data_IF_400631707908
#
_entry.id   IF_400631707908
#
_cell.length_a   1.000
_cell.length_b   1.000
_cell.length_c   1.000
_cell.angle_alpha   90.00
_cell.angle_beta   90.00
_cell.angle_gamma   90.00
#
_symmetry.space_group_name_H-M   'P 1'
#
loop_
_entity.id
_entity.type
_entity.pdbx_description
1 polymer ?
#
# COMPACT_ATOMS: atom_id res chain seq x y z
N UNK A 1 -11.93 -17.30 -22.22
CA UNK A 1 -12.55 -16.35 -23.15
C UNK A 1 -12.51 -15.24 -23.06
N UNK A 2 -11.83 -14.35 -24.67
CA UNK A 2 -11.25 -13.23 -24.51
C UNK A 2 -12.36 -11.91 -24.31
N UNK A 3 -12.69 -11.20 -23.00
CA UNK A 3 -13.64 -10.15 -22.93
C UNK A 3 -13.19 -9.54 -22.96
N UNK A 4 -13.20 -8.75 -24.06
CA UNK A 4 -12.90 -7.20 -24.40
C UNK A 4 -14.06 -6.27 -24.45
N UNK A 5 -14.71 -5.45 -23.35
CA UNK A 5 -15.85 -5.22 -23.60
C UNK A 5 -15.43 -3.65 -23.21
N UNK A 6 -16.20 -2.75 -23.92
CA UNK A 6 -16.52 -1.23 -24.49
C UNK A 6 -17.69 -1.05 -23.09
N UNK A 7 -17.04 0.14 -22.00
CA UNK A 7 -18.64 0.55 -21.63
C UNK A 7 -18.60 2.08 -21.59
N UNK A 8 -19.75 2.39 -21.68
CA UNK A 8 -20.08 4.00 -21.81
C UNK A 8 -20.32 4.65 -20.74
N UNK A 9 -20.15 4.40 -19.26
CA UNK A 9 -20.30 4.70 -17.68
C UNK A 9 -19.77 3.97 -16.72
N UNK A 10 -19.56 4.68 -15.98
CA UNK A 10 -19.02 3.52 -14.82
C UNK A 10 -19.52 3.08 -13.84
N UNK A 11 -21.55 3.15 -13.96
CA UNK A 11 -22.41 2.65 -13.24
C UNK A 11 -22.44 1.81 -13.58
N UNK A 12 -22.26 1.04 -14.83
CA UNK A 12 -22.60 -0.10 -15.98
C UNK A 12 -21.71 -1.49 -15.78
N UNK A 13 -20.34 -1.10 -14.64
CA UNK A 13 -19.46 -1.41 -14.43
C UNK A 13 -19.47 -2.22 -12.79
N UNK A 14 -20.16 -1.61 -12.22
CA UNK A 14 -20.10 -1.81 -10.37
C UNK A 14 -21.31 -3.21 -10.47
N UNK A 15 -22.26 -2.81 -11.64
CA UNK A 15 -22.83 -3.96 -11.07
C UNK A 15 -22.61 -5.89 -11.60
N UNK A 16 -21.28 -5.54 -12.69
CA UNK A 16 -20.88 -6.77 -12.84
C UNK A 16 -19.95 -7.14 -12.67
N UNK A 17 -18.55 -6.65 -11.77
CA UNK A 17 -17.73 -6.72 -10.68
C UNK A 17 -18.49 -7.52 -9.73
N UNK A 18 -19.50 -7.46 -8.97
CA UNK A 18 -19.99 -8.00 -8.17
C UNK A 18 -20.10 -9.40 -8.19
N UNK A 19 -20.25 -10.17 -9.31
CA UNK A 19 -20.08 -11.60 -9.43
C UNK A 19 -19.29 -12.17 -9.24
N UNK A 20 -17.83 -11.89 -9.45
CA UNK A 20 -16.70 -12.28 -9.45
C UNK A 20 -15.82 -12.80 -8.12
N UNK A 21 -15.51 -14.45 -7.68
CA UNK A 21 -14.46 -14.55 -6.45
C UNK A 21 -13.32 -14.54 -6.86
N UNK A 22 -12.56 -13.98 -6.28
CA UNK A 22 -11.37 -14.23 -6.20
C UNK A 22 -10.36 -12.70 -5.16
N UNK A 23 -9.42 -12.93 -4.85
CA UNK A 23 -8.77 -11.85 -3.91
C UNK A 23 -8.94 -10.28 -5.05
N UNK A 24 -8.94 -9.25 -4.56
CA UNK A 24 -9.45 -7.96 -5.47
C UNK A 24 -8.45 -6.93 -5.03
N UNK A 25 -8.04 -6.19 -5.91
CA UNK A 25 -7.43 -5.15 -5.51
C UNK A 25 -8.09 -3.82 -5.35
N UNK A 26 -8.20 -3.37 -3.93
CA UNK A 26 -9.34 -2.78 -4.31
C UNK A 26 -8.82 -1.13 -4.33
N UNK A 27 -10.06 -0.52 -5.20
CA UNK A 27 -9.04 1.21 -5.15
C UNK A 27 -10.23 1.94 -4.64
N UNK A 28 -9.81 2.88 -3.81
CA UNK A 28 -10.91 3.96 -2.80
C UNK A 28 -10.84 5.74 -3.50
N UNK A 29 -11.64 5.94 -3.87
CA UNK A 29 -11.78 7.51 -4.16
C UNK A 29 -11.80 8.43 -3.28
N UNK A 30 -12.52 7.82 -2.06
CA UNK A 30 -13.02 8.15 -0.91
C UNK A 30 -12.99 7.49 0.03
N UNK A 31 -12.98 7.72 1.53
CA UNK A 31 -13.46 6.68 2.31
C UNK A 31 -14.39 5.74 2.37
N UNK A 32 -15.36 6.17 1.85
CA UNK A 32 -16.81 5.24 1.67
C UNK A 32 -17.16 5.25 0.09
N UNK A 33 -15.66 5.16 -0.93
CA UNK A 33 -16.29 5.19 -2.87
C UNK A 33 -14.88 4.11 -3.11
N UNK A 34 -15.32 3.12 -2.76
CA UNK A 34 -14.28 1.78 -3.24
C UNK A 34 -14.86 0.86 -3.93
N UNK A 35 -13.97 0.53 -4.89
CA UNK A 35 -14.37 -0.65 -6.13
C UNK A 35 -13.16 -1.55 -5.55
N UNK A 36 -13.81 -3.14 -6.05
CA UNK A 36 -13.01 -4.22 -6.19
C UNK A 36 -12.67 -4.47 -7.54
N UNK A 37 -11.39 -4.64 -7.88
CA UNK A 37 -10.64 -5.12 -9.33
C UNK A 37 -10.42 -6.80 -9.03
N UNK A 38 -10.58 -7.86 -10.10
CA UNK A 38 -10.11 -8.92 -10.01
C UNK A 38 -8.75 -9.22 -10.30
N UNK A 39 -8.22 -10.12 -9.55
CA UNK A 39 -6.63 -10.21 -9.48
C UNK A 39 -5.88 -10.42 -10.68
N UNK A 40 -6.65 -11.01 -12.09
CA UNK A 40 -6.17 -11.03 -13.55
C UNK A 40 -6.61 -10.34 -14.48
N UNK A 41 -7.18 -8.81 -14.02
CA UNK A 41 -7.54 -7.68 -15.05
C UNK A 41 -6.65 -6.89 -14.95
N UNK A 42 -6.64 -6.27 -16.21
CA UNK A 42 -6.04 -4.84 -16.38
C UNK A 42 -6.80 -3.90 -16.78
N UNK A 43 -7.47 -2.90 -16.00
CA UNK A 43 -8.00 -1.63 -16.81
C UNK A 43 -7.30 -0.78 -17.47
N UNK A 44 -7.39 -0.24 -18.76
CA UNK A 44 -6.43 1.13 -19.38
C UNK A 44 -7.77 1.81 -19.64
N UNK A 45 -7.29 3.07 -19.97
CA UNK A 45 -8.11 4.24 -20.63
C UNK A 45 -7.31 4.58 -21.93
N UNK A 46 -8.03 4.43 -22.69
CA UNK A 46 -6.86 5.72 -24.47
C UNK A 46 -7.96 6.84 -24.36
N UNK A 47 -6.63 7.22 -24.87
CA UNK A 47 -6.88 9.14 -24.68
C UNK A 47 -7.61 9.44 -25.79
N UNK A 48 -7.65 10.55 -26.91
CA UNK A 48 -8.57 11.26 -27.51
C UNK A 48 -7.79 10.56 -28.71
N UNK A 49 -8.27 10.09 -30.07
CA UNK A 49 -7.44 9.31 -30.58
C UNK A 49 -7.49 10.70 -32.40
N UNK A 50 -7.60 11.42 -31.94
CA UNK A 50 -8.06 12.86 -32.88
C UNK A 50 -8.42 11.67 -34.58
N UNK A 51 -9.65 11.43 -34.42
CA UNK A 51 -9.94 10.68 -35.55
C UNK A 51 -9.34 9.74 -35.99
N UNK A 52 -8.35 8.74 -35.29
CA UNK A 52 -7.80 7.25 -35.61
C UNK A 52 -8.12 6.54 -35.28
N UNK A 53 -9.17 5.51 -35.90
CA UNK A 53 -9.53 4.56 -35.22
C UNK A 53 -9.31 3.39 -35.32
N UNK A 54 -7.92 3.25 -35.92
CA UNK A 54 -7.18 2.17 -36.05
C UNK A 54 -6.35 1.76 -35.55
N UNK A 55 -6.23 1.71 -34.19
CA UNK A 55 -5.22 1.71 -33.44
C UNK A 55 -5.29 0.23 -32.09
N UNK A 56 -4.21 -0.52 -32.02
CA UNK A 56 -4.19 -1.59 -31.22
C UNK A 56 -3.68 -1.09 -29.86
N UNK A 57 -3.57 -1.64 -28.60
CA UNK A 57 -2.49 -1.78 -27.76
C UNK A 57 -1.92 -3.49 -28.06
N UNK A 58 -1.00 -3.67 -28.20
CA UNK A 58 -0.27 -4.86 -27.63
C UNK A 58 0.27 -5.14 -26.45
N UNK A 59 -0.30 -6.43 -25.99
CA UNK A 59 0.34 -6.93 -24.78
C UNK A 59 0.96 -8.06 -24.84
N UNK A 60 1.78 -8.24 -24.00
CA UNK A 60 3.31 -8.65 -23.97
C UNK A 60 3.14 -9.60 -23.18
N UNK A 61 2.98 -11.13 -22.97
CA UNK A 61 2.61 -12.09 -21.88
C UNK A 61 3.58 -13.31 -21.96
N UNK A 62 3.89 -13.76 -20.58
CA UNK A 62 4.83 -15.59 -21.15
C UNK A 62 3.71 -16.14 -20.19
N UNK A 63 4.17 -17.34 -20.66
CA UNK A 63 3.81 -18.43 -19.52
C UNK A 63 4.72 -18.97 -18.11
N UNK A 64 4.31 -19.22 -16.96
CA UNK A 64 5.05 -19.39 -16.09
C UNK A 64 5.83 -20.70 -16.17
N UNK A 65 7.22 -20.01 -16.07
CA UNK A 65 8.30 -20.88 -15.96
C UNK A 65 9.91 -20.89 -16.67
N UNK A 66 10.64 -20.18 -16.05
CA UNK A 66 11.81 -19.97 -16.60
C UNK A 66 12.40 -19.87 -17.93
N UNK A 67 11.18 -18.81 -19.23
CA UNK A 67 11.65 -19.05 -20.09
C UNK A 67 12.42 -17.14 -20.20
N UNK A 68 14.16 -17.01 -20.82
CA UNK A 68 14.40 -16.53 -21.51
C UNK A 68 13.59 -16.25 -22.82
N UNK A 69 12.52 -15.77 -23.49
CA UNK A 69 12.22 -15.46 -24.52
C UNK A 69 10.58 -15.16 -24.67
N UNK A 70 10.23 -13.94 -25.35
CA UNK A 70 8.68 -13.53 -24.48
C UNK A 70 8.44 -13.28 -26.18
N UNK A 71 7.26 -14.08 -26.68
CA UNK A 71 6.41 -14.35 -27.76
C UNK A 71 5.21 -14.23 -27.82
N UNK A 72 3.94 -14.36 -26.78
CA UNK A 72 3.13 -14.54 -26.80
C UNK A 72 2.35 -12.77 -26.78
N UNK A 73 1.80 -12.77 -27.77
CA UNK A 73 1.18 -10.83 -27.46
C UNK A 73 -0.23 -11.33 -28.06
N UNK A 74 -1.04 -10.34 -27.58
CA UNK A 74 -2.55 -10.05 -28.23
C UNK A 74 -2.47 -8.61 -28.21
N UNK A 75 -3.56 -8.17 -29.22
CA UNK A 75 -3.53 -6.76 -30.18
C UNK A 75 -5.16 -6.77 -29.72
N UNK A 76 -5.07 -5.79 -28.75
CA UNK A 76 -6.60 -5.15 -28.27
C UNK A 76 -6.68 -4.03 -29.54
N UNK A 77 -8.16 -4.20 -30.18
CA UNK A 77 -8.28 -2.91 -30.94
C UNK A 77 -8.95 -1.95 -30.03
N UNK A 78 -8.20 -0.77 -30.76
CA UNK A 78 -8.84 0.36 -30.11
C UNK A 78 -9.89 1.01 -30.93
N UNK A 79 -11.50 0.57 -30.64
CA UNK A 79 -12.35 1.07 -31.46
C UNK A 79 -12.99 2.95 -30.96
N UNK A 80 -12.87 3.25 -29.95
CA UNK A 80 -12.91 4.91 -29.50
C UNK A 80 -11.75 4.90 -28.43
N UNK A 81 -11.61 6.66 -28.66
CA UNK A 81 -10.45 7.28 -28.00
C UNK A 81 -11.66 7.69 -26.56
N UNK A 82 -10.98 8.19 -25.41
CA UNK A 82 -11.79 8.54 -24.12
C UNK A 82 -12.39 7.71 -23.77
N UNK A 83 -12.36 6.42 -23.59
CA UNK A 83 -12.94 5.05 -23.66
C UNK A 83 -12.18 4.12 -22.33
N UNK A 84 -12.54 3.29 -21.62
CA UNK A 84 -12.21 2.23 -20.62
C UNK A 84 -11.76 0.84 -21.34
N UNK A 85 -10.97 0.20 -21.44
CA UNK A 85 -10.88 -0.74 -21.38
C UNK A 85 -10.34 -1.63 -20.26
N UNK A 86 -11.18 -3.06 -20.43
CA UNK A 86 -10.86 -3.87 -19.30
C UNK A 86 -9.81 -5.37 -20.52
N UNK A 87 -9.41 -6.20 -20.05
CA UNK A 87 -8.52 -6.70 -20.21
C UNK A 87 -8.48 -8.19 -19.78
N UNK A 88 -8.81 -9.55 -19.42
CA UNK A 88 -8.24 -10.26 -18.69
C UNK A 88 -7.05 -10.80 -19.21
N UNK A 89 -6.39 -11.04 -18.37
CA UNK A 89 -5.04 -11.81 -18.47
C UNK A 89 -5.40 -13.38 -18.61
N UNK A 90 -5.38 -14.04 -19.72
CA UNK A 90 -5.21 -15.02 -19.88
C UNK A 90 -4.76 -16.47 -18.47
N UNK A 91 -5.56 -17.12 -17.90
CA UNK A 91 -4.94 -18.02 -17.19
C UNK A 91 -3.74 -18.91 -16.76
N UNK A 92 -2.83 -18.19 -16.05
CA UNK A 92 -1.32 -19.53 -16.20
C UNK A 92 -0.36 -18.79 -17.12
N UNK A 93 -1.00 -16.98 -17.41
CA UNK A 93 0.03 -16.18 -18.14
C UNK A 93 0.47 -14.97 -17.09
N UNK A 94 1.37 -14.11 -17.24
CA UNK A 94 2.23 -13.06 -16.79
C UNK A 94 1.89 -11.87 -17.70
N UNK A 95 1.57 -10.84 -17.23
CA UNK A 95 1.65 -9.64 -17.98
C UNK A 95 3.43 -9.24 -17.60
N UNK A 96 3.64 -9.30 -19.20
CA UNK A 96 4.97 -8.45 -19.13
C UNK A 96 5.11 -6.96 -19.46
N UNK A 97 4.62 -6.40 -20.74
CA UNK A 97 4.41 -4.64 -20.61
C UNK A 97 3.39 -4.40 -21.88
N UNK A 98 3.10 -3.30 -21.90
CA UNK A 98 2.04 -3.04 -23.41
C UNK A 98 3.09 -2.33 -24.26
N UNK A 99 2.94 -2.29 -25.76
CA UNK A 99 2.77 -1.24 -26.64
C UNK A 99 2.52 -0.59 -27.57
N UNK A 100 1.86 0.64 -27.86
CA UNK A 100 1.19 0.83 -28.44
C UNK A 100 0.79 2.67 -28.39
N UNK A 101 -0.19 2.97 -29.37
CA UNK A 101 -0.10 4.58 -29.45
C UNK A 101 0.91 5.34 -29.22
N UNK A 102 1.82 6.14 -30.21
CA UNK A 102 2.65 6.74 -30.79
C UNK A 102 2.30 8.19 -31.36
N UNK A 103 1.69 9.06 -30.51
CA UNK A 103 1.67 10.40 -30.52
C UNK A 103 1.93 11.44 -28.94
N UNK A 104 2.74 11.14 -28.32
CA UNK A 104 2.56 11.77 -26.85
C UNK A 104 3.94 13.34 -27.51
N UNK A 105 3.41 14.33 -27.58
CA UNK A 105 4.23 15.42 -27.82
C UNK A 105 4.68 15.84 -26.79
N UNK A 106 6.13 15.76 -26.18
CA UNK A 106 6.94 16.32 -25.56
C UNK A 106 6.49 16.33 -24.01
N UNK A 107 7.57 15.91 -23.04
CA UNK A 107 8.15 16.66 -21.69
C UNK A 107 7.67 15.21 -21.26
N UNK A 108 8.59 14.14 -20.72
CA UNK A 108 8.57 13.81 -19.26
C UNK A 108 7.61 12.21 -19.04
N UNK A 109 7.34 11.23 -18.87
CA UNK A 109 6.89 10.46 -18.63
C UNK A 109 5.69 10.67 -17.56
N UNK A 110 5.22 11.49 -17.38
CA UNK A 110 4.10 12.16 -16.47
C UNK A 110 2.76 12.85 -17.28
N UNK A 111 1.95 12.51 -17.94
CA UNK A 111 0.77 13.14 -18.36
C UNK A 111 -0.01 13.68 -17.70
N UNK A 112 -0.36 14.62 -16.87
CA UNK A 112 -1.39 15.17 -16.36
C UNK A 112 -2.64 14.86 -17.15
N UNK A 113 -3.87 13.93 -16.90
CA UNK A 113 -5.33 13.89 -17.29
C UNK A 113 -6.24 13.41 -16.47
N UNK A 114 -6.94 14.38 -16.55
CA UNK A 114 -8.38 14.34 -16.13
C UNK A 114 -8.57 13.23 -15.07
N UNK A 115 -8.56 12.58 -13.54
CA UNK A 115 -9.20 12.22 -12.41
C UNK A 115 -9.19 10.28 -13.29
N UNK A 116 -8.04 9.77 -13.59
CA UNK A 116 -8.22 8.57 -12.55
C UNK A 116 -6.45 7.95 -13.91
N UNK A 117 -5.80 6.94 -13.15
CA UNK A 117 -4.27 6.59 -13.33
C UNK A 117 -4.30 5.46 -13.06
N UNK A 118 -4.18 4.74 -14.09
CA UNK A 118 -3.85 3.17 -14.31
C UNK A 118 -3.02 2.16 -13.06
N UNK A 119 -3.82 0.99 -12.34
CA UNK A 119 -3.10 -0.09 -11.78
C UNK A 119 -2.71 -1.08 -12.72
N UNK A 120 -1.21 -1.34 -12.67
CA UNK A 120 -0.28 -2.28 -13.16
C UNK A 120 -0.06 -3.44 -12.23
N UNK A 121 -0.66 -4.74 -12.46
CA UNK A 121 -0.22 -5.92 -11.69
C UNK A 121 0.43 -6.79 -12.40
N UNK A 122 1.62 -6.99 -12.66
CA UNK A 122 2.41 -8.03 -12.90
C UNK A 122 2.93 -9.08 -12.14
N UNK A 123 2.70 -10.02 -12.02
CA UNK A 123 3.47 -11.07 -11.15
C UNK A 123 4.27 -11.44 -12.07
N UNK A 124 5.69 -11.21 -11.83
CA UNK A 124 6.80 -11.73 -12.37
C UNK A 124 7.53 -12.37 -11.11
N UNK A 125 7.83 -13.69 -10.90
CA UNK A 125 8.03 -14.62 -9.90
C UNK A 125 7.15 -14.46 -8.40
N UNK A 126 5.86 -13.94 -8.41
CA UNK A 126 5.54 -13.88 -6.88
C UNK A 126 5.54 -12.46 -6.40
N UNK A 127 6.43 -11.55 -7.21
CA UNK A 127 6.34 -10.41 -6.34
C UNK A 127 5.36 -9.28 -7.33
N UNK A 128 4.77 -8.33 -7.05
CA UNK A 128 3.70 -7.32 -7.85
C UNK A 128 4.97 -6.09 -7.92
N UNK A 129 4.98 -5.43 -8.85
CA UNK A 129 5.47 -4.45 -9.53
C UNK A 129 4.83 -3.18 -9.80
N UNK A 130 4.20 -2.11 -9.14
CA UNK A 130 3.33 -1.15 -9.73
C UNK A 130 4.24 0.17 -10.69
N UNK A 131 3.81 0.09 -11.61
CA UNK A 131 4.79 0.87 -12.91
C UNK A 131 4.55 2.37 -12.73
N UNK A 132 3.26 2.79 -12.08
CA UNK A 132 2.98 4.00 -12.22
C UNK A 132 1.31 3.77 -11.77
N UNK A 133 0.91 4.12 -10.30
CA UNK A 133 -0.40 4.69 -9.57
C UNK A 133 -0.24 6.09 -9.54
N UNK A 134 -0.42 7.01 -10.43
CA UNK A 134 -1.05 8.50 -10.06
C UNK A 134 -1.99 8.35 -9.07
N UNK A 135 -2.13 8.80 -8.28
CA UNK A 135 -3.37 9.27 -7.10
C UNK A 135 -4.35 10.69 -8.07
N UNK A 136 -5.39 10.56 -8.29
CA UNK A 136 -5.89 11.58 -8.74
C UNK A 136 -5.99 12.69 -7.48
N UNK A 137 -6.13 13.82 -8.25
CA UNK A 137 -6.04 15.29 -7.71
C UNK A 137 -6.98 14.98 -6.19
N UNK A 138 -8.17 14.28 -6.51
CA UNK A 138 -9.20 14.07 -5.62
C UNK A 138 -9.35 12.83 -4.87
N UNK A 139 -8.13 12.07 -5.00
CA UNK A 139 -7.96 11.22 -3.89
C UNK A 139 -7.40 11.95 -2.67
N UNK A 140 -8.23 10.90 -1.66
CA UNK A 140 -7.76 10.84 -0.23
C UNK A 140 -7.57 9.94 0.30
N UNK A 141 -8.00 8.59 0.13
CA UNK A 141 -8.31 7.53 0.76
C UNK A 141 -7.40 6.39 0.48
N UNK A 142 -6.60 5.89 0.76
CA UNK A 142 -5.92 4.54 0.36
C UNK A 142 -6.14 3.25 1.17
N UNK A 143 -7.25 3.50 1.48
CA UNK A 143 -7.90 2.52 2.52
C UNK A 143 -8.09 1.04 2.08
N UNK A 144 -7.16 0.25 2.35
CA UNK A 144 -6.97 -1.72 2.11
C UNK A 144 -6.66 -1.22 0.74
N UNK A 145 -5.84 -0.62 0.11
CA UNK A 145 -6.15 -0.44 -1.34
C UNK A 145 -5.02 -1.62 -1.64
N UNK A 146 -3.67 -1.64 -1.10
CA UNK A 146 -2.83 -2.76 -1.08
C UNK A 146 -3.14 -4.33 -0.27
N UNK A 147 -4.22 -4.59 0.64
CA UNK A 147 -4.69 -5.56 1.22
C UNK A 147 -4.71 -6.67 0.56
N UNK A 148 -4.07 -8.22 1.24
CA UNK A 148 -4.13 -9.35 1.09
C UNK A 148 -3.48 -8.93 -0.50
N UNK A 149 -2.87 -8.51 -0.70
CA UNK A 149 -1.97 -8.50 -2.25
C UNK A 149 -0.91 -9.78 -2.44
N UNK A 150 -0.58 -10.66 -1.54
CA UNK A 150 0.22 -11.50 -1.03
C UNK A 150 1.68 -11.81 -1.79
N UNK A 151 2.16 -10.69 -1.95
CA UNK A 151 3.39 -10.14 -2.76
C UNK A 151 5.09 -10.06 -2.00
N UNK A 152 5.56 -10.82 -2.17
CA UNK A 152 6.78 -10.84 -1.53
C UNK A 152 7.99 -9.55 -1.37
N UNK A 153 7.66 -8.51 -2.48
CA UNK A 153 8.21 -7.36 -2.50
C UNK A 153 6.93 -6.49 -3.68
N UNK A 154 7.12 -5.10 -3.33
CA UNK A 154 6.51 -4.20 -4.17
C UNK A 154 6.66 -3.49 -4.70
N UNK A 155 6.96 -3.26 -6.02
CA UNK A 155 8.03 -2.49 -6.54
C UNK A 155 7.51 -1.34 -7.22
N UNK A 156 7.76 -0.15 -7.35
CA UNK A 156 7.20 1.28 -7.95
C UNK A 156 6.30 1.81 -7.28
N UNK A 157 5.99 1.80 -5.86
CA UNK A 157 5.07 2.34 -4.87
C UNK A 157 6.35 3.41 -4.42
N UNK A 158 7.25 3.94 -4.77
CA UNK A 158 7.70 5.00 -4.01
C UNK A 158 8.26 6.04 -4.98
N UNK A 159 7.43 5.71 -6.30
CA UNK A 159 7.27 7.06 -7.08
C UNK A 159 5.28 7.76 -6.88
N UNK A 160 4.84 6.81 -6.21
CA UNK A 160 3.85 7.44 -5.75
C UNK A 160 3.30 8.69 -4.89
N UNK A 161 2.53 9.59 -5.52
CA UNK A 161 2.52 11.15 -4.87
C UNK A 161 1.50 11.11 -3.81
N UNK A 162 1.58 10.34 -2.67
CA UNK A 162 0.60 10.23 -1.36
C UNK A 162 0.17 11.84 -0.47
N UNK A 163 0.98 13.07 -1.59
CA UNK A 163 0.83 13.86 -0.71
C UNK A 163 -0.58 14.24 0.04
N UNK A 164 -1.86 14.31 -0.74
CA UNK A 164 -3.27 14.42 -0.46
C UNK A 164 -4.27 13.71 0.17
N UNK A 165 -2.77 12.56 0.58
CA UNK A 165 -4.08 11.12 1.12
C UNK A 165 -3.78 11.53 2.67
N UNK A 166 -5.30 11.67 2.95
CA UNK A 166 -5.59 12.06 4.67
C UNK A 166 -5.69 10.46 5.39
N UNK A 167 -6.51 9.02 4.27
CA UNK A 167 -6.49 8.07 5.02
C UNK A 167 -5.73 6.76 4.59
N UNK A 168 -4.81 6.34 5.35
CA UNK A 168 -3.70 5.02 4.88
C UNK A 168 -4.73 3.92 6.01
N UNK A 169 -5.30 4.06 6.16
CA UNK A 169 -6.16 2.74 7.07
C UNK A 169 -6.14 1.58 6.55
N UNK A 170 -5.17 0.67 7.08
CA UNK A 170 -4.97 -0.87 6.35
C UNK A 170 -4.26 -1.36 4.52
N UNK A 171 -3.64 -0.06 4.25
CA UNK A 171 -3.12 -0.31 3.12
C UNK A 171 -2.43 -1.03 2.47
N UNK A 172 -1.39 -2.01 3.59
CA UNK A 172 -1.31 -3.41 2.76
C UNK A 172 -1.63 -4.69 4.19
N UNK A 173 -2.69 -4.27 4.56
CA UNK A 173 -3.24 -5.02 5.80
C UNK A 173 -3.23 -6.73 5.26
N UNK A 174 -3.34 -7.84 6.21
CA UNK A 174 -3.34 -9.01 5.67
C UNK A 174 -2.06 -9.30 4.47
N UNK A 175 -1.34 -8.58 3.77
CA UNK A 175 -0.12 -8.87 3.20
C UNK A 175 0.69 -9.96 3.67
N UNK A 176 0.71 -11.25 3.82
CA UNK A 176 1.29 -11.87 5.14
C UNK A 176 2.20 -12.36 4.26
N UNK A 177 2.54 -12.21 2.86
CA UNK A 177 4.02 -12.61 2.01
C UNK A 177 4.48 -11.41 2.15
N UNK A 178 4.64 -10.01 1.96
CA UNK A 178 5.21 -8.82 1.76
C UNK A 178 6.73 -8.93 2.62
N UNK A 179 7.81 -9.02 2.41
CA UNK A 179 8.39 -8.77 2.77
C UNK A 179 9.84 -7.63 3.10
N UNK A 180 10.07 -7.03 1.71
CA UNK A 180 10.53 -5.50 1.91
C UNK A 180 9.73 -4.38 1.14
N UNK A 181 9.30 -3.27 1.78
CA UNK A 181 9.07 -1.98 1.05
C UNK A 181 9.96 -0.69 1.40
N UNK A 182 10.14 -0.01 0.23
CA UNK A 182 10.71 1.23 0.38
C UNK A 182 9.59 2.47 0.25
N UNK A 183 9.39 3.27 1.57
CA UNK A 183 8.39 4.00 1.66
C UNK A 183 9.13 5.49 1.41
N UNK A 184 10.02 5.84 1.33
CA UNK A 184 11.77 6.84 1.69
C UNK A 184 10.82 8.02 0.66
N UNK A 185 9.95 8.14 -0.38
CA UNK A 185 9.16 9.15 -0.70
C UNK A 185 8.22 9.30 -0.33
N UNK A 186 7.57 9.10 0.47
CA UNK A 186 5.81 8.84 0.93
C UNK A 186 6.29 10.38 1.65
N UNK A 187 5.49 11.70 1.28
CA UNK A 187 4.94 12.68 1.74
C UNK A 187 3.52 11.65 2.73
N UNK A 188 3.52 12.05 3.92
CA UNK A 188 2.63 11.59 4.61
C UNK A 188 1.74 12.62 5.46
N UNK A 189 2.10 13.90 5.26
CA UNK A 189 2.05 15.25 6.28
C UNK A 189 0.49 15.73 6.27
N UNK A 190 -0.47 15.17 5.45
CA UNK A 190 -1.49 15.11 5.41
C UNK A 190 -2.57 13.62 6.13
N UNK A 191 -1.85 12.67 6.45
CA UNK A 191 -2.77 11.92 6.32
C UNK A 191 -3.21 11.60 7.99
N UNK A 192 -4.29 11.56 8.61
CA UNK A 192 -4.87 11.94 10.15
C UNK A 192 -5.05 9.85 10.56
N UNK A 193 -5.22 9.20 9.57
CA UNK A 193 -5.30 7.91 9.63
C UNK A 193 -4.57 7.13 9.36
N UNK A 194 -4.00 5.95 9.78
CA UNK A 194 -2.92 5.00 9.70
C UNK A 194 -3.14 3.44 10.69
N UNK A 195 -4.12 3.60 11.30
CA UNK A 195 -4.65 2.74 11.59
C UNK A 195 -4.46 1.22 11.00
N UNK A 196 -4.18 0.01 11.59
CA UNK A 196 -4.14 -1.51 10.26
C UNK A 196 -3.01 -1.49 9.48
N UNK A 197 -1.92 -0.29 9.50
CA UNK A 197 -1.57 -0.12 7.46
C UNK A 197 -0.49 -1.62 7.26
N UNK A 198 -0.08 -2.54 8.11
CA UNK A 198 0.84 -3.60 8.35
C UNK A 198 -0.22 -4.36 8.85
N UNK A 199 -0.87 -4.33 9.25
CA UNK A 199 -1.58 -5.26 10.18
C UNK A 199 -1.54 -6.85 9.44
N UNK A 200 -1.30 -7.87 10.19
CA UNK A 200 -0.56 -8.99 9.68
C UNK A 200 -0.04 -9.21 8.39
N UNK A 201 0.83 -8.29 7.92
CA UNK A 201 2.06 -9.03 7.13
C UNK A 201 3.31 -9.28 7.88
N UNK A 202 2.68 -10.95 8.09
CA UNK A 202 3.65 -11.57 8.60
C UNK A 202 5.06 -11.87 8.30
N UNK A 203 5.01 -11.74 7.43
CA UNK A 203 6.36 -12.19 6.56
C UNK A 203 7.34 -10.67 6.39
N UNK A 204 6.62 -9.42 6.82
CA UNK A 204 7.06 -8.13 6.77
C UNK A 204 8.76 -8.16 7.85
N UNK A 205 9.83 -8.20 6.76
CA UNK A 205 11.09 -7.97 7.60
C UNK A 205 11.60 -6.60 7.34
N UNK A 206 11.39 -5.69 6.19
CA UNK A 206 12.52 -4.28 6.30
C UNK A 206 11.32 -3.51 5.89
N UNK A 207 11.44 -2.21 6.59
CA UNK A 207 10.68 -0.64 6.04
C UNK A 207 11.72 -0.06 6.07
N UNK A 208 11.45 0.73 5.02
CA UNK A 208 12.72 1.77 4.90
C UNK A 208 12.03 2.54 4.34
N UNK A 209 12.39 4.13 5.50
CA UNK A 209 11.78 5.33 5.19
C UNK A 209 11.26 6.10 6.03
N UNK A 210 10.55 5.39 7.06
CA UNK A 210 9.60 5.66 7.90
C UNK A 210 9.92 6.91 9.00
N UNK A 211 11.02 7.39 9.20
CA UNK A 211 11.91 7.62 9.88
C UNK A 211 11.88 9.55 9.06
N UNK A 212 11.72 9.37 8.04
CA UNK A 212 11.00 10.67 7.24
C UNK A 212 9.76 11.19 7.26
N UNK A 213 8.53 10.23 7.90
CA UNK A 213 7.26 10.87 7.96
C UNK A 213 7.17 11.63 8.69
N UNK A 214 6.14 12.85 8.44
CA UNK A 214 5.52 13.71 9.52
C UNK A 214 4.50 13.53 9.56
N UNK A 215 4.20 12.35 10.82
CA UNK A 215 2.98 12.12 11.21
C UNK A 215 1.95 13.13 12.15
N UNK A 216 2.57 13.99 12.38
CA UNK A 216 2.06 15.41 13.45
C UNK A 216 0.41 15.40 13.51
N UNK A 217 -0.01 15.15 11.93
CA UNK A 217 -1.56 14.82 12.17
C UNK A 217 -2.44 14.02 12.45
N UNK A 218 -1.42 12.77 12.27
CA UNK A 218 -2.70 11.46 12.46
C UNK A 218 -3.48 11.28 13.76
N UNK A 219 -4.41 10.86 14.08
CA UNK A 219 -4.67 10.86 15.31
C UNK A 219 -5.17 9.37 15.85
N UNK A 220 -5.16 8.25 14.80
CA UNK A 220 -5.36 6.74 15.22
C UNK A 220 -4.11 6.13 14.34
N UNK A 221 -3.60 5.26 15.18
CA UNK A 221 -2.55 3.75 14.75
C UNK A 221 -2.97 2.80 15.67
N UNK A 222 -3.95 2.21 15.63
CA UNK A 222 -4.52 1.30 16.03
C UNK A 222 -4.21 0.02 15.12
N UNK A 223 -3.08 -0.72 15.70
CA UNK A 223 -3.12 -2.37 14.93
C UNK A 223 -2.04 -2.25 13.85
N UNK A 224 -1.34 -0.96 13.69
CA UNK A 224 -0.76 -0.56 12.76
C UNK A 224 0.67 -1.51 12.16
N UNK A 225 1.17 -2.26 13.09
CA UNK A 225 2.35 -3.41 13.05
C UNK A 225 1.78 -4.80 13.59
N UNK A 226 0.53 -5.02 13.98
CA UNK A 226 -0.04 -5.36 14.73
C UNK A 226 0.08 -7.22 13.92
N UNK A 227 0.46 -8.02 14.46
CA UNK A 227 1.10 -9.72 13.57
C UNK A 227 1.94 -9.12 12.83
N UNK A 228 3.13 -8.37 12.61
CA UNK A 228 4.39 -8.30 11.85
C UNK A 228 5.53 -9.12 12.40
N UNK A 229 4.66 -10.87 12.31
CA UNK A 229 6.02 -11.19 13.06
C UNK A 229 7.44 -11.91 13.00
N UNK A 230 7.65 -11.29 11.82
CA UNK A 230 9.07 -11.36 11.30
C UNK A 230 10.43 -10.20 11.34
N UNK A 231 9.23 -8.85 11.54
CA UNK A 231 9.97 -7.53 11.79
C UNK A 231 11.07 -7.22 13.13
N UNK A 232 12.22 -7.15 12.57
CA UNK A 232 13.36 -7.00 13.76
C UNK A 232 13.50 -5.77 14.21
N UNK A 233 13.94 -4.62 13.60
CA UNK A 233 13.87 -3.15 14.15
C UNK A 233 12.96 -2.38 13.82
N UNK A 234 12.51 -1.36 14.23
CA UNK A 234 11.37 -0.50 13.94
C UNK A 234 12.16 1.14 14.26
N UNK A 235 12.50 1.69 13.49
CA UNK A 235 12.70 2.98 13.48
C UNK A 235 12.10 3.68 13.26
N UNK A 236 11.19 4.90 14.30
CA UNK A 236 10.28 5.73 14.60
C UNK A 236 10.84 6.96 14.85
N UNK A 237 11.88 7.24 14.76
CA UNK A 237 12.57 8.28 15.34
C UNK A 237 11.82 9.76 14.49
N UNK A 238 11.84 10.77 15.24
CA UNK A 238 11.21 11.77 14.64
C UNK A 238 9.63 11.86 14.22
N UNK A 239 8.78 10.76 14.58
CA UNK A 239 7.62 11.00 14.54
C UNK A 239 7.13 11.59 16.05
N UNK A 240 6.21 13.08 15.19
CA UNK A 240 5.44 13.84 16.38
C UNK A 240 3.99 12.91 16.58
N UNK A 241 3.66 12.38 17.30
CA UNK A 241 3.04 11.53 17.86
C UNK A 241 1.80 12.36 18.71
N UNK A 242 2.13 13.54 19.02
CA UNK A 242 1.38 14.34 19.82
C UNK A 242 0.07 14.65 19.97
N UNK A 243 -0.64 14.24 18.52
CA UNK A 243 -2.39 14.34 17.95
C UNK A 243 -2.66 13.06 18.11
N UNK A 244 -1.72 12.10 18.53
CA UNK A 244 -2.47 10.88 18.18
C UNK A 244 -3.32 10.12 20.05
N UNK A 245 -4.34 9.99 19.33
CA UNK A 245 -5.37 9.18 20.71
C UNK A 245 -5.20 8.10 20.88
N UNK A 246 -4.78 6.99 19.81
CA UNK A 246 -5.29 5.51 19.81
C UNK A 246 -4.08 4.74 19.30
N UNK A 247 -3.32 4.14 20.05
CA UNK A 247 -2.15 2.73 19.65
C UNK A 247 -2.64 1.77 20.32
N UNK A 248 -3.67 0.90 20.54
CA UNK A 248 -4.21 0.01 20.85
C UNK A 248 -3.78 -0.91 19.72
N UNK A 249 -3.16 -2.03 20.20
CA UNK A 249 -2.46 -3.42 19.74
C UNK A 249 -1.14 -2.89 18.71
N UNK A 250 -0.61 -1.71 18.93
CA UNK A 250 0.15 -1.18 17.77
C UNK A 250 1.66 -2.19 17.36
N UNK A 251 2.16 -2.81 18.04
CA UNK A 251 2.81 -3.84 17.57
C UNK A 251 2.79 -5.23 18.94
N UNK A 252 1.52 -5.59 19.05
CA UNK A 252 1.04 -6.57 19.81
C UNK A 252 1.47 -7.87 18.53
N UNK A 253 1.96 -8.78 19.28
CA UNK A 253 2.56 -9.77 18.70
C UNK A 253 3.54 -9.76 17.18
N UNK A 254 4.51 -8.74 17.74
CA UNK A 254 5.94 -8.16 17.21
C UNK A 254 6.75 -9.41 17.88
N UNK A 255 6.68 -11.08 17.32
CA UNK A 255 7.48 -11.66 18.13
C UNK A 255 8.96 -12.02 18.38
N UNK A 256 9.58 -11.30 16.76
CA UNK A 256 10.75 -10.95 16.42
C UNK A 256 11.37 -9.75 16.80
N UNK A 257 10.51 -8.35 16.80
CA UNK A 257 10.89 -7.41 17.01
C UNK A 257 11.62 -7.45 18.25
N UNK A 258 13.22 -6.90 18.15
CA UNK A 258 14.52 -6.69 19.07
C UNK A 258 14.20 -5.01 19.61
N UNK A 259 14.58 -4.42 18.74
CA UNK A 259 14.35 -2.55 18.87
C UNK A 259 13.45 -1.86 18.33
N UNK A 260 13.40 -1.19 19.13
CA UNK A 260 11.61 0.09 19.08
C UNK A 260 12.30 1.52 19.24
N UNK A 261 12.91 1.93 17.85
CA UNK A 261 13.05 3.42 18.77
C UNK A 261 11.96 4.78 18.68
N UNK A 262 11.25 5.31 19.63
CA UNK A 262 10.58 5.97 19.96
C UNK A 262 11.00 7.30 20.20
N UNK A 263 12.33 8.04 20.00
CA UNK A 263 12.63 9.24 20.45
C UNK A 263 11.70 10.42 20.01
N UNK A 264 11.72 11.26 21.11
CA UNK A 264 10.96 12.64 21.09
C UNK A 264 9.08 12.30 21.09
N UNK A 265 8.50 11.12 20.95
CA UNK A 265 7.53 11.18 21.34
C UNK A 265 6.67 11.39 22.11
N UNK A 266 6.04 12.28 22.28
CA UNK A 266 4.92 12.94 23.06
C UNK A 266 3.51 12.00 23.41
N UNK A 267 3.52 11.04 23.84
CA UNK A 267 1.99 10.60 24.28
C UNK A 267 1.11 11.20 25.28
N UNK A 268 0.89 12.45 25.57
CA UNK A 268 -0.01 13.07 26.34
C UNK A 268 -1.57 13.10 26.20
N UNK A 269 -1.23 13.41 24.62
CA UNK A 269 -3.12 13.10 24.44
C UNK A 269 -3.51 11.43 23.99
N UNK A 270 -2.51 10.42 24.43
CA UNK A 270 -3.07 9.19 23.72
C UNK A 270 -3.53 8.35 25.02
N UNK A 271 -4.90 8.07 24.65
CA UNK A 271 -5.99 7.54 25.65
C UNK A 271 -5.81 6.00 25.66
N UNK A 272 -5.21 5.66 24.27
CA UNK A 272 -5.68 4.17 24.82
C UNK A 272 -4.44 3.73 24.14
N UNK A 273 -3.65 2.65 25.03
CA UNK A 273 -2.47 1.87 24.29
C UNK A 273 -2.85 0.18 24.56
N UNK A 274 -4.01 -0.18 24.72
CA UNK A 274 -4.25 -1.58 25.49
C UNK A 274 -3.76 -2.35 24.67
N UNK A 275 -2.75 -3.38 25.23
CA UNK A 275 -1.66 -4.36 24.41
C UNK A 275 -1.32 -4.31 23.37
N UNK A 276 -0.31 -2.93 23.38
CA UNK A 276 0.40 -2.33 22.51
C UNK A 276 1.37 -3.08 22.23
N UNK A 277 2.20 -4.13 23.40
CA UNK A 277 3.28 -4.65 23.35
C UNK A 277 3.29 -6.24 23.46
N UNK A 278 1.77 -6.81 23.94
CA UNK A 278 1.29 -7.79 24.21
C UNK A 278 1.89 -9.31 23.02
N UNK A 279 2.73 -9.78 23.65
CA UNK A 279 2.90 -11.21 22.80
C UNK A 279 5.24 -10.34 21.60
N UNK A 280 4.81 -9.03 22.22
CA UNK A 280 6.35 -8.79 21.97
C UNK A 280 7.76 -9.63 22.54
N UNK A 281 7.74 -10.85 22.35
CA UNK A 281 8.35 -11.95 23.42
C UNK A 281 10.35 -11.74 23.02
N UNK A 282 10.59 -11.32 21.66
CA UNK A 282 11.69 -10.87 21.76
C UNK A 282 12.30 -9.12 21.89
N UNK A 283 11.34 -8.21 22.49
CA UNK A 283 12.04 -7.03 22.34
C UNK A 283 12.63 -6.61 23.85
N UNK A 284 14.30 -6.33 23.49
CA UNK A 284 14.88 -5.82 24.86
C UNK A 284 15.43 -4.29 24.63
N UNK A 285 14.99 -3.78 23.80
CA UNK A 285 15.57 -2.55 23.52
C UNK A 285 14.23 -1.61 23.20
N UNK A 286 14.10 -0.43 24.14
CA UNK A 286 13.69 0.73 23.60
C UNK A 286 14.19 1.78 24.07
N UNK A 287 14.26 2.92 22.69
CA UNK A 287 15.04 4.23 22.78
C UNK A 287 13.85 4.92 23.07
N UNK A 288 13.99 6.28 23.86
CA UNK A 288 12.92 7.20 23.90
C UNK A 288 13.80 8.28 24.78
N UNK A 289 14.74 8.76 23.93
CA UNK A 289 15.95 9.74 24.14
C UNK A 289 14.94 11.20 23.53
N UNK A 290 14.85 12.16 24.66
CA UNK A 290 13.67 13.22 24.74
C UNK A 290 12.14 13.12 24.61
N UNK A 291 11.86 12.37 25.06
CA UNK A 291 10.36 11.45 25.16
C UNK A 291 9.90 12.63 26.51
N UNK A 292 8.87 12.83 26.82
CA UNK A 292 8.52 13.51 28.04
C UNK A 292 8.11 12.78 29.39
N UNK A 293 7.86 12.78 30.62
CA UNK A 293 7.66 11.67 32.12
C UNK A 293 6.79 11.14 31.53
N UNK A 294 5.30 11.74 30.79
CA UNK A 294 3.92 11.25 31.04
C UNK A 294 4.26 10.26 29.96
N UNK A 295 4.73 10.18 28.50
CA UNK A 295 5.14 9.17 27.61
C UNK A 295 6.30 7.95 28.31
N UNK A 296 6.83 8.74 29.07
CA UNK A 296 7.79 7.25 29.60
C UNK A 296 7.14 6.51 30.69
N UNK A 297 6.17 7.20 31.60
CA UNK A 297 5.11 6.47 32.29
C UNK A 297 4.32 5.23 31.57
N UNK A 298 3.59 5.77 30.87
CA UNK A 298 2.67 5.38 30.05
C UNK A 298 3.30 3.83 29.33
N UNK A 299 4.62 4.08 28.73
CA UNK A 299 5.07 3.05 27.63
C UNK A 299 5.52 2.27 29.14
N UNK A 300 6.18 2.37 30.13
CA UNK A 300 6.43 1.38 31.26
C UNK A 300 5.06 0.76 31.42
N UNK A 301 3.99 1.26 32.04
CA UNK A 301 3.13 1.01 32.49
C UNK A 301 2.27 -0.35 31.52
N UNK A 302 2.19 0.02 30.06
CA UNK A 302 1.83 -0.53 29.26
C UNK A 302 2.85 -2.09 28.78
N UNK A 303 4.31 -1.58 29.04
CA UNK A 303 4.62 -2.82 29.49
C UNK A 303 5.09 -3.67 30.61
N UNK A 304 4.53 -3.49 31.67
CA UNK A 304 4.25 -3.89 32.62
C UNK A 304 2.80 -4.93 32.68
N UNK A 305 2.16 -4.32 32.04
CA UNK A 305 0.73 -4.68 31.67
C UNK A 305 0.58 -6.19 30.79
N UNK A 306 1.53 -5.53 29.75
CA UNK A 306 2.02 -6.85 28.58
C UNK A 306 2.78 -7.87 29.23
N UNK A 307 3.66 -8.10 29.85
CA UNK A 307 4.08 -8.92 31.17
C UNK A 307 5.46 -9.02 30.72
N UNK A 308 5.54 -7.71 29.77
CA UNK A 308 7.59 -7.64 29.08
C UNK A 308 8.31 -6.97 29.41
N UNK A 309 7.96 -5.98 30.76
CA UNK A 309 8.48 -4.65 31.15
C UNK A 309 10.29 -5.34 31.84
N UNK A 310 10.28 -6.37 32.21
CA UNK A 310 11.59 -7.04 32.99
C UNK A 310 12.63 -7.35 31.81
N UNK A 311 12.50 -8.00 30.56
CA UNK A 311 12.95 -7.81 29.17
C UNK A 311 13.56 -7.24 28.59
N UNK A 312 12.87 -5.80 28.94
CA UNK A 312 13.39 -4.37 27.83
C UNK A 312 13.88 -3.84 28.81
N UNK A 313 15.22 -3.23 28.33
CA UNK A 313 16.12 -1.93 28.45
C UNK A 313 15.43 -0.78 27.69
N UNK A 314 15.24 -0.02 28.61
CA UNK A 314 14.53 1.66 27.90
C UNK A 314 15.42 2.65 28.63
N UNK A 315 16.20 3.23 27.43
CA UNK A 315 16.88 4.16 27.01
C UNK A 315 16.59 5.81 26.88
N UNK A 316 16.43 6.36 27.96
CA UNK A 316 16.29 8.02 27.89
C UNK A 316 16.93 8.96 27.92
N UNK A 317 18.39 8.76 27.98
CA UNK A 317 19.16 9.74 27.73
C UNK A 317 20.58 8.88 27.02
#
# INVERSE_FOLDING_TARGET
>A
MKYIRNFSAHTDYEAEMSKIPTPSVSYCRKENECHFMPSNVIMFKVGDLNGNTNQTVTVYYSNIKGAHNPHITDEIPIIEGNRWYVYSIPSGKSLIKFKGIKEITDTIISAKINNIYNLFLTNIHGNVSFINCIFDDEMTSMWQMLADCLSPQILGINNWDVSKITNMNGVFEYDRSLQNLDLTNWNVENVTRMDSMFHECNSLQNLVGLSNWNVGKVTWMDMMFNSCYTLQNLDLNNWNVSSVTRMSWMFCSCIKLQTLTLNGWDMTNTTNTDNMFRGCTSLNTIYMRGCNQTTIDKIKAQLETDGILNNVTIITE
#
